data_IF_665941307146
#
_entry.id   IF_665941307146
#
_cell.length_a   1.000
_cell.length_b   1.000
_cell.length_c   1.000
_cell.angle_alpha   90.00
_cell.angle_beta   90.00
_cell.angle_gamma   90.00
#
_symmetry.space_group_name_H-M   'P 1'
#
loop_
_entity.id
_entity.type
_entity.pdbx_description
1 polymer ?
#
# COMPACT_ATOMS: atom_id res chain seq x y z
N UNK A 1 -37.10 -2.95 42.80
CA UNK A 1 -36.52 -2.29 41.43
C UNK A 1 -35.98 -0.60 41.68
N UNK A 2 -34.75 -0.97 41.68
CA UNK A 2 -33.82 0.79 42.06
C UNK A 2 -33.91 1.51 40.79
N UNK A 3 -34.58 2.51 41.45
CA UNK A 3 -34.55 3.78 40.15
C UNK A 3 -33.11 4.01 39.96
N UNK A 4 -32.93 4.05 37.77
CA UNK A 4 -32.03 4.69 37.82
C UNK A 4 -31.67 5.98 37.40
N UNK A 5 -30.88 6.70 38.91
CA UNK A 5 -30.62 8.37 38.61
C UNK A 5 -29.63 8.71 37.81
N UNK A 6 -30.56 9.16 37.03
CA UNK A 6 -30.11 10.33 35.61
C UNK A 6 -29.38 10.96 36.42
N UNK A 7 -28.14 10.97 36.36
CA UNK A 7 -27.38 12.26 36.74
C UNK A 7 -26.80 13.32 36.01
N UNK A 8 -27.82 14.60 35.22
CA UNK A 8 -27.60 15.43 34.66
C UNK A 8 -26.52 16.51 34.78
N UNK A 9 -25.21 15.94 35.15
CA UNK A 9 -24.21 16.70 35.36
C UNK A 9 -23.21 15.87 34.72
N UNK A 10 -23.35 14.20 34.09
CA UNK A 10 -22.62 13.20 33.08
C UNK A 10 -23.22 13.29 31.56
N UNK A 11 -22.92 15.00 31.21
CA UNK A 11 -22.99 15.13 29.64
C UNK A 11 -22.11 14.19 29.26
N UNK A 12 -22.13 13.00 28.30
CA UNK A 12 -21.45 12.33 27.95
C UNK A 12 -21.11 12.83 26.42
N UNK A 13 -20.12 12.94 25.75
CA UNK A 13 -19.73 13.46 24.62
C UNK A 13 -19.32 12.73 23.09
N UNK A 14 -19.82 12.73 22.08
CA UNK A 14 -19.41 11.47 21.14
C UNK A 14 -18.02 12.68 20.42
N UNK A 15 -16.99 12.24 20.48
CA UNK A 15 -15.77 12.78 19.87
C UNK A 15 -15.23 12.91 18.64
N UNK A 16 -15.07 13.75 17.57
CA UNK A 16 -14.86 13.81 16.17
C UNK A 16 -13.78 13.90 16.52
N UNK A 17 -12.45 13.53 15.46
CA UNK A 17 -11.15 13.51 15.39
C UNK A 17 -10.71 13.71 13.79
N UNK A 18 -10.25 14.72 13.27
CA UNK A 18 -10.43 15.11 12.09
C UNK A 18 -9.18 13.85 11.39
N UNK A 19 -7.91 13.08 12.05
CA UNK A 19 -7.29 12.14 12.06
C UNK A 19 -7.98 10.69 11.62
N UNK A 20 -9.06 10.51 13.06
CA UNK A 20 -9.36 9.82 12.72
C UNK A 20 -11.24 8.85 12.80
N UNK A 21 -11.72 10.58 12.82
CA UNK A 21 -13.07 10.48 12.33
C UNK A 21 -13.81 10.08 14.01
N UNK A 22 -15.07 9.33 13.88
CA UNK A 22 -15.70 9.28 14.97
C UNK A 22 -15.30 8.32 16.46
N UNK A 23 -14.58 8.66 17.31
CA UNK A 23 -14.40 8.29 18.30
C UNK A 23 -15.78 7.01 19.07
N UNK A 24 -15.59 5.70 19.51
CA UNK A 24 -16.03 4.76 20.00
C UNK A 24 -16.65 5.59 21.43
N UNK A 25 -15.47 5.52 21.83
CA UNK A 25 -15.94 6.14 23.43
C UNK A 25 -16.23 7.53 23.52
N UNK A 26 -17.28 7.63 24.36
CA UNK A 26 -17.89 8.57 24.67
C UNK A 26 -17.15 9.02 26.23
N UNK A 27 -16.66 10.50 26.21
CA UNK A 27 -15.92 11.23 27.14
C UNK A 27 -17.16 12.30 27.90
N UNK A 28 -16.56 12.84 29.51
CA UNK A 28 -16.95 13.94 29.94
C UNK A 28 -16.83 14.98 29.64
N UNK A 29 -17.29 16.06 29.84
CA UNK A 29 -17.20 17.39 29.67
C UNK A 29 -16.14 17.59 30.14
N UNK A 30 -16.11 17.14 31.74
CA UNK A 30 -14.52 17.27 32.39
C UNK A 30 -13.19 16.73 31.82
N UNK A 31 -13.72 15.59 31.72
CA UNK A 31 -12.34 14.97 30.82
C UNK A 31 -12.02 16.07 29.87
N UNK A 32 -12.37 15.83 28.90
CA UNK A 32 -12.81 17.10 27.38
C UNK A 32 -11.95 18.26 27.84
N UNK A 33 -12.28 18.78 29.45
CA UNK A 33 -11.69 20.70 29.18
C UNK A 33 -10.21 20.08 30.08
N UNK A 34 -10.23 18.41 30.46
CA UNK A 34 -8.83 18.51 30.93
C UNK A 34 -7.65 18.21 30.13
N UNK A 35 -8.22 17.75 28.99
CA UNK A 35 -7.23 17.05 27.69
C UNK A 35 -7.65 18.45 26.76
N UNK A 36 -8.21 19.19 26.50
CA UNK A 36 -8.65 20.09 25.51
C UNK A 36 -8.97 21.48 25.94
N UNK A 37 -8.19 22.36 25.16
CA UNK A 37 -8.60 23.93 24.69
C UNK A 37 -9.51 24.13 24.08
N UNK A 38 -10.49 25.12 24.19
CA UNK A 38 -11.28 25.49 23.15
C UNK A 38 -10.83 26.70 22.00
N UNK A 39 -10.34 26.24 21.15
CA UNK A 39 -9.13 28.11 20.68
C UNK A 39 -10.14 27.98 19.68
N UNK A 40 -10.13 29.12 18.86
CA UNK A 40 -10.70 29.55 17.59
C UNK A 40 -10.39 29.07 16.36
N UNK A 41 -10.64 29.17 15.21
CA UNK A 41 -10.50 27.95 13.87
C UNK A 41 -8.78 28.42 13.40
N UNK A 42 -8.49 30.23 13.20
CA UNK A 42 -7.25 30.66 13.16
C UNK A 42 -6.19 30.33 13.77
N UNK A 43 -6.23 30.46 15.61
CA UNK A 43 -5.55 29.42 15.96
C UNK A 43 -5.27 27.87 15.74
N UNK A 44 -6.13 27.40 15.19
CA UNK A 44 -5.91 26.25 15.10
C UNK A 44 -5.72 25.15 13.85
N UNK A 45 -5.58 26.27 12.52
CA UNK A 45 -5.22 26.21 11.52
C UNK A 45 -3.53 25.85 11.35
N UNK A 46 -3.00 26.67 11.30
CA UNK A 46 -1.28 26.46 11.58
C UNK A 46 -0.93 24.88 11.75
N UNK A 47 -1.52 24.41 12.89
CA UNK A 47 -1.20 23.19 13.80
C UNK A 47 -1.63 22.46 13.16
N UNK A 48 -2.73 22.44 12.41
CA UNK A 48 -3.29 21.10 11.68
C UNK A 48 -2.77 21.05 10.20
N UNK A 49 -2.38 22.20 9.58
CA UNK A 49 -1.13 21.93 8.40
C UNK A 49 -0.11 21.87 8.63
N UNK A 50 0.33 21.60 9.93
CA UNK A 50 1.81 21.51 9.81
C UNK A 50 1.36 19.86 10.31
N UNK A 51 0.48 19.26 11.07
CA UNK A 51 0.15 17.74 11.57
C UNK A 51 -0.16 17.47 9.77
N UNK A 52 -1.02 18.03 9.13
CA UNK A 52 -1.06 17.63 7.75
C UNK A 52 0.21 17.35 6.66
N UNK A 53 0.99 17.96 6.48
CA UNK A 53 2.39 18.20 5.71
C UNK A 53 3.09 17.33 6.93
N UNK A 54 3.32 17.04 7.84
CA UNK A 54 3.79 15.64 8.32
C UNK A 54 3.57 14.63 8.38
N UNK A 55 2.41 14.18 7.97
CA UNK A 55 1.75 13.16 8.11
C UNK A 55 2.25 12.16 6.52
N UNK A 56 2.61 13.12 5.72
CA UNK A 56 3.01 12.67 4.51
C UNK A 56 4.46 11.49 4.63
N UNK A 57 5.27 11.44 5.55
CA UNK A 57 6.06 10.72 5.80
C UNK A 57 6.73 10.66 7.11
N UNK A 58 6.27 11.37 8.14
CA UNK A 58 6.02 11.74 9.49
C UNK A 58 4.94 10.82 10.32
N UNK A 59 5.59 9.58 10.95
CA UNK A 59 4.49 8.86 11.52
C UNK A 59 4.21 9.51 13.15
N UNK A 60 2.64 9.13 13.23
CA UNK A 60 2.46 10.18 14.42
C UNK A 60 2.91 9.54 15.71
N UNK A 61 3.34 8.71 16.09
CA UNK A 61 4.54 8.31 16.92
C UNK A 61 5.97 9.71 17.45
N UNK A 62 6.40 9.59 15.63
CA UNK A 62 7.53 10.39 15.58
C UNK A 62 7.55 12.01 15.69
N UNK A 63 5.90 12.44 15.30
CA UNK A 63 5.33 13.78 15.42
C UNK A 63 5.60 14.00 17.05
N UNK A 64 4.54 13.37 17.42
CA UNK A 64 4.21 13.65 19.05
C UNK A 64 5.39 13.74 19.71
N UNK A 65 6.05 12.63 19.99
CA UNK A 65 6.81 11.90 20.41
C UNK A 65 8.52 12.23 20.20
N UNK A 66 8.86 12.87 18.89
CA UNK A 66 9.95 13.03 18.73
C UNK A 66 11.11 11.62 18.16
N UNK A 67 9.84 10.81 18.57
CA UNK A 67 10.86 9.37 18.31
C UNK A 67 9.90 8.48 17.68
N UNK A 68 10.32 6.96 17.16
CA UNK A 68 9.74 6.51 16.98
C UNK A 68 10.32 4.94 17.01
N UNK A 69 10.04 4.14 17.85
CA UNK A 69 10.92 2.90 17.78
C UNK A 69 10.83 1.74 16.60
N UNK A 70 9.85 2.01 15.77
CA UNK A 70 10.29 1.09 14.26
C UNK A 70 11.16 2.07 13.87
N UNK A 71 11.34 3.41 13.30
CA UNK A 71 11.97 4.34 12.53
C UNK A 71 13.35 3.99 12.94
N UNK A 72 13.46 4.09 14.34
CA UNK A 72 14.92 4.01 15.29
C UNK A 72 15.31 2.69 14.88
N UNK A 73 14.18 1.62 14.39
CA UNK A 73 15.47 0.46 14.07
C UNK A 73 15.82 0.40 12.65
N UNK A 74 15.56 1.57 11.91
CA UNK A 74 15.36 1.22 10.31
C UNK A 74 14.00 0.93 9.71
N UNK A 75 13.58 0.61 11.08
CA UNK A 75 12.10 0.08 10.30
C UNK A 75 10.67 0.94 9.88
N UNK A 76 9.92 0.95 8.69
CA UNK A 76 8.99 1.70 8.48
C UNK A 76 8.20 1.51 9.48
N UNK A 77 7.27 2.69 9.18
CA UNK A 77 6.50 2.95 10.19
C UNK A 77 5.03 4.04 9.55
N UNK A 78 3.72 2.96 9.43
CA UNK A 78 2.97 3.61 8.72
C UNK A 78 1.84 4.42 9.42
N UNK A 79 2.42 4.10 10.62
CA UNK A 79 1.16 4.74 11.75
C UNK A 79 0.74 6.29 11.51
N UNK A 80 -0.26 6.29 10.97
CA UNK A 80 -1.10 8.18 11.01
C UNK A 80 -0.33 8.78 10.11
N UNK A 81 0.24 8.12 8.79
CA UNK A 81 0.18 8.74 7.52
C UNK A 81 -0.93 8.78 6.90
N UNK A 82 -0.91 9.59 6.10
CA UNK A 82 -1.67 10.35 5.47
C UNK A 82 -1.96 9.25 3.76
N UNK A 83 -0.95 9.31 3.47
CA UNK A 83 -0.11 8.56 1.95
C UNK A 83 0.12 7.14 2.59
N UNK A 84 -0.08 5.92 1.55
CA UNK A 84 0.66 4.83 1.99
C UNK A 84 0.52 4.15 0.17
N UNK A 85 1.98 3.66 0.41
CA UNK A 85 2.81 3.34 -0.83
C UNK A 85 2.35 1.85 -0.90
N UNK A 86 1.48 1.31 -1.87
CA UNK A 86 1.42 0.16 -2.38
C UNK A 86 1.84 -0.36 -3.96
N UNK A 87 2.72 -1.40 -4.02
CA UNK A 87 3.40 -2.14 -4.84
C UNK A 87 2.36 -2.94 -5.50
N UNK A 88 2.09 -2.70 -6.89
CA UNK A 88 0.99 -3.77 -7.38
C UNK A 88 1.69 -4.12 -8.82
N UNK A 89 1.74 -5.27 -8.91
CA UNK A 89 2.05 -6.32 -10.23
C UNK A 89 0.95 -6.23 -11.21
N UNK A 90 0.98 -5.31 -12.12
CA UNK A 90 0.01 -5.37 -13.38
C UNK A 90 0.79 -6.51 -14.60
N UNK A 91 -0.51 -6.33 -15.23
CA UNK A 91 -0.22 -6.96 -16.82
C UNK A 91 -0.35 -8.42 -16.50
N UNK A 92 0.34 -9.38 -17.73
CA UNK A 92 0.15 -10.93 -17.62
C UNK A 92 0.57 -11.98 -16.66
N UNK A 93 0.29 -11.34 -15.18
CA UNK A 93 -0.23 -11.33 -14.00
C UNK A 93 0.19 -13.31 -13.97
N UNK A 94 -0.48 -14.12 -14.69
CA UNK A 94 -0.96 -15.55 -14.81
C UNK A 94 0.03 -16.19 -15.29
N UNK A 95 1.06 -15.63 -16.14
CA UNK A 95 2.17 -16.09 -16.57
C UNK A 95 3.49 -16.39 -15.72
N UNK A 96 3.41 -15.60 -15.00
CA UNK A 96 4.28 -15.37 -13.94
C UNK A 96 4.34 -15.49 -12.12
N UNK A 97 3.02 -16.16 -12.92
CA UNK A 97 2.38 -16.83 -10.81
C UNK A 97 3.39 -17.51 -9.94
N UNK A 98 3.70 -18.21 -10.38
CA UNK A 98 4.36 -19.22 -9.89
C UNK A 98 5.52 -18.72 -9.94
N UNK A 99 6.12 -18.19 -10.46
CA UNK A 99 7.79 -17.43 -9.74
C UNK A 99 6.89 -16.09 -8.63
N UNK A 100 6.32 -15.38 -8.83
CA UNK A 100 5.60 -14.63 -7.82
C UNK A 100 5.39 -15.78 -6.66
N UNK A 101 4.82 -16.55 -6.91
CA UNK A 101 4.56 -17.53 -5.28
C UNK A 101 5.74 -17.78 -4.53
N UNK A 102 7.06 -18.30 -5.71
CA UNK A 102 8.11 -18.51 -5.11
C UNK A 102 9.22 -17.92 -4.37
N UNK A 103 9.21 -16.41 -4.70
CA UNK A 103 9.27 -14.85 -4.12
C UNK A 103 8.74 -15.11 -2.49
N UNK A 104 7.37 -14.85 -2.55
CA UNK A 104 6.61 -14.69 -1.47
C UNK A 104 6.63 -15.58 -0.21
N UNK A 105 6.83 -16.75 -1.08
CA UNK A 105 6.79 -17.89 -0.07
C UNK A 105 8.55 -18.15 0.76
N UNK A 106 9.84 -17.41 -0.39
CA UNK A 106 10.62 -17.25 0.30
C UNK A 106 11.19 -16.23 1.09
N UNK A 107 10.60 -15.01 0.86
CA UNK A 107 10.85 -13.79 1.91
C UNK A 107 9.74 -13.74 3.18
N UNK A 108 9.01 -14.78 2.88
CA UNK A 108 7.67 -13.88 4.10
C UNK A 108 7.81 -14.73 5.21
N UNK A 109 8.28 -15.61 5.08
CA UNK A 109 8.23 -16.76 6.46
C UNK A 109 6.61 -17.16 6.23
N UNK A 110 5.86 -17.10 5.94
CA UNK A 110 4.43 -16.72 6.50
C UNK A 110 3.56 -16.84 4.92
N UNK A 111 2.57 -17.80 5.29
CA UNK A 111 1.46 -17.93 3.66
C UNK A 111 0.59 -16.30 2.84
N UNK A 112 1.57 -15.51 2.98
CA UNK A 112 1.19 -14.24 2.19
C UNK A 112 0.41 -14.96 0.94
N UNK A 113 -1.05 -14.68 1.33
CA UNK A 113 -1.85 -15.24 0.17
C UNK A 113 -1.76 -13.99 -0.47
N UNK A 114 -1.34 -14.49 -2.21
CA UNK A 114 -1.65 -13.43 -2.66
C UNK A 114 -2.76 -12.51 -2.95
N UNK A 115 -3.08 -11.75 -2.95
CA UNK A 115 -4.59 -10.87 -3.29
C UNK A 115 -4.35 -9.97 -4.71
N UNK A 116 -5.11 -10.26 -5.26
CA UNK A 116 -5.94 -10.06 -6.65
C UNK A 116 -6.40 -8.36 -5.62
N UNK A 117 -6.34 -7.12 -6.41
CA UNK A 117 -6.39 -5.67 -6.68
C UNK A 117 -7.49 -5.09 -8.36
N UNK A 118 -8.20 -4.71 -8.02
CA UNK A 118 -8.94 -3.28 -9.45
C UNK A 118 -8.50 -2.40 -8.94
N UNK A 119 -7.72 -1.31 -9.02
CA UNK A 119 -7.74 0.26 -9.02
C UNK A 119 -7.99 0.56 -9.99
N UNK A 120 -8.45 2.30 -9.87
CA UNK A 120 -8.68 3.10 -10.97
C UNK A 120 -7.57 4.04 -10.29
N UNK A 121 -7.23 4.16 -11.51
CA UNK A 121 -5.93 5.91 -11.18
C UNK A 121 -6.56 7.26 -11.35
N UNK A 122 -5.91 8.09 -11.18
CA UNK A 122 -6.20 9.34 -11.17
C UNK A 122 -6.84 9.94 -12.70
N UNK A 123 -6.07 9.75 -13.62
CA UNK A 123 -6.18 9.56 -15.19
C UNK A 123 -7.81 9.01 -15.44
N UNK A 124 -7.82 7.94 -14.57
CA UNK A 124 -8.86 6.98 -15.17
C UNK A 124 -8.87 5.79 -15.31
N UNK A 125 -7.45 5.66 -15.40
CA UNK A 125 -7.27 3.84 -16.13
C UNK A 125 -7.47 2.85 -15.02
N UNK A 126 -8.29 1.81 -15.42
CA UNK A 126 -8.63 0.56 -14.42
C UNK A 126 -7.27 -0.33 -14.83
N UNK A 127 -6.80 -0.78 -13.80
CA UNK A 127 -5.97 -1.77 -13.30
C UNK A 127 -6.06 -2.70 -12.66
N UNK A 128 -6.11 -4.19 -13.17
CA UNK A 128 -6.12 -5.07 -12.06
C UNK A 128 -4.78 -5.76 -11.85
N UNK A 129 -4.10 -6.13 -10.46
CA UNK A 129 -3.06 -7.07 -10.50
C UNK A 129 -3.34 -7.27 -9.02
N UNK A 130 -1.76 -7.81 -8.59
CA UNK A 130 -1.34 -8.31 -7.14
C UNK A 130 -1.00 -7.51 -6.59
N UNK A 131 -1.03 -6.96 -5.25
CA UNK A 131 -0.48 -6.45 -4.33
C UNK A 131 0.35 -7.41 -3.87
N UNK A 132 2.06 -6.65 -3.61
CA UNK A 132 3.21 -6.87 -3.81
C UNK A 132 3.62 -6.21 -2.28
N UNK A 133 4.16 -7.05 -1.40
CA UNK A 133 5.18 -6.83 0.03
C UNK A 133 6.11 -5.89 -0.79
N UNK A 134 6.47 -4.82 0.26
CA UNK A 134 7.71 -3.94 -0.26
C UNK A 134 9.05 -5.18 -0.65
N UNK A 135 9.14 -5.89 0.84
CA UNK A 135 10.08 -6.96 1.17
C UNK A 135 10.60 -7.82 -0.04
N UNK A 136 9.33 -7.56 -1.25
CA UNK A 136 9.55 -8.65 -2.50
C UNK A 136 9.63 -7.70 -3.63
N UNK A 137 9.64 -6.53 -3.87
CA UNK A 137 9.79 -5.83 -5.07
C UNK A 137 10.92 -5.71 -5.17
N UNK A 138 12.23 -6.09 -4.84
CA UNK A 138 13.56 -6.13 -5.70
C UNK A 138 13.07 -7.18 -5.81
N UNK A 139 13.38 -8.50 -5.13
CA UNK A 139 13.49 -10.12 -5.48
C UNK A 139 12.58 -10.12 -7.03
N UNK A 140 11.25 -9.45 -6.69
CA UNK A 140 10.55 -9.69 -8.14
C UNK A 140 10.71 -9.23 -9.37
N UNK A 141 11.45 -7.90 -9.66
CA UNK A 141 11.85 -7.01 -10.13
C UNK A 141 12.89 -7.74 -10.99
N UNK A 142 14.27 -8.07 -10.28
CA UNK A 142 15.40 -9.08 -10.54
C UNK A 142 14.70 -10.31 -11.72
N UNK A 143 13.90 -10.90 -10.77
CA UNK A 143 13.62 -12.06 -11.28
C UNK A 143 13.04 -12.07 -12.65
N UNK A 144 11.64 -11.15 -12.79
CA UNK A 144 11.11 -10.80 -14.11
C UNK A 144 11.61 -10.32 -15.11
N UNK A 145 12.55 -9.46 -15.02
CA UNK A 145 13.27 -8.63 -15.88
C UNK A 145 14.20 -9.67 -16.44
N UNK A 146 15.53 -10.89 -16.19
CA UNK A 146 16.15 -11.91 -16.34
C UNK A 146 15.06 -13.03 -16.88
N UNK A 147 14.14 -12.67 -16.70
CA UNK A 147 12.94 -13.86 -17.05
C UNK A 147 12.58 -13.35 -18.46
N UNK A 148 12.43 -11.94 -18.69
CA UNK A 148 11.94 -11.06 -20.29
C UNK A 148 13.20 -11.15 -20.97
N UNK A 149 14.27 -10.70 -20.69
CA UNK A 149 15.37 -11.10 -21.57
C UNK A 149 15.61 -12.25 -22.34
N UNK A 150 15.80 -13.53 -21.36
CA UNK A 150 15.67 -14.48 -21.89
C UNK A 150 14.77 -15.33 -22.67
N UNK A 151 13.52 -14.73 -22.90
CA UNK A 151 12.32 -15.09 -23.36
C UNK A 151 12.29 -13.86 -24.96
N UNK A 152 12.73 -12.57 -24.77
CA UNK A 152 13.24 -12.28 -25.99
C UNK A 152 14.46 -12.98 -26.79
N UNK A 153 15.34 -13.32 -26.35
CA UNK A 153 16.38 -14.06 -26.92
C UNK A 153 16.21 -15.61 -27.53
N UNK A 154 14.96 -16.32 -26.82
CA UNK A 154 14.39 -17.46 -27.15
C UNK A 154 13.78 -17.37 -28.53
N UNK A 155 12.68 -16.18 -28.07
CA UNK A 155 12.01 -15.73 -29.55
C UNK A 155 12.98 -15.16 -30.67
N UNK A 156 14.01 -14.35 -30.46
CA UNK A 156 14.81 -13.94 -31.71
C UNK A 156 15.47 -15.27 -32.09
N UNK A 157 16.29 -16.22 -31.57
CA UNK A 157 17.01 -17.52 -32.26
C UNK A 157 15.43 -18.25 -32.86
N UNK A 158 14.68 -18.66 -32.38
CA UNK A 158 13.40 -19.19 -32.98
C UNK A 158 13.18 -18.45 -34.41
N UNK A 159 13.18 -17.51 -34.49
CA UNK A 159 12.88 -16.50 -35.77
C UNK A 159 14.12 -16.16 -36.52
N UNK A 160 14.67 -16.51 -36.37
CA UNK A 160 16.75 -17.03 -36.88
C UNK A 160 16.40 -18.61 -37.07
N UNK A 161 16.13 -19.48 -37.08
CA UNK A 161 15.57 -20.98 -36.77
C UNK A 161 15.04 -20.84 -37.91
N UNK A 162 13.83 -20.30 -38.03
CA UNK A 162 13.11 -20.37 -39.05
C UNK A 162 13.27 -19.47 -40.24
N UNK A 163 14.44 -18.61 -40.31
CA UNK A 163 14.79 -17.96 -41.93
C UNK A 163 15.58 -18.88 -42.22
N UNK A 164 16.56 -19.74 -41.61
CA UNK A 164 17.54 -19.90 -41.48
C UNK A 164 16.84 -21.59 -42.03
N UNK A 165 15.71 -22.24 -41.90
CA UNK A 165 15.36 -23.44 -41.84
C UNK A 165 15.27 -24.57 -43.63
N UNK A 166 16.27 -25.32 -43.69
CA UNK A 166 16.43 -25.69 -45.13
C UNK A 166 15.14 -26.20 -45.80
N UNK A 167 13.97 -26.11 -45.33
CA UNK A 167 12.58 -26.34 -46.29
C UNK A 167 11.83 -25.22 -46.62
N UNK A 168 12.34 -23.94 -46.45
CA UNK A 168 12.02 -22.58 -47.07
C UNK A 168 12.31 -22.59 -48.73
N UNK A 169 13.35 -23.57 -49.21
CA UNK A 169 13.79 -23.59 -50.41
C UNK A 169 12.70 -24.78 -51.21
N UNK A 170 11.66 -24.61 -51.65
CA UNK A 170 10.83 -25.55 -52.61
C UNK A 170 9.68 -24.93 -52.92
N UNK A 171 9.84 -24.07 -53.71
CA UNK A 171 8.60 -23.28 -54.04
C UNK A 171 9.33 -22.06 -55.20
N UNK A 172 10.56 -22.91 -56.15
CA UNK A 172 10.42 -22.11 -57.49
C UNK A 172 10.71 -23.04 -58.18
N UNK A 173 9.92 -23.71 -59.10
CA UNK A 173 9.53 -24.52 -59.97
C UNK A 173 8.03 -24.64 -60.41
N UNK A 174 7.59 -24.11 -60.60
CA UNK A 174 6.25 -25.12 -62.00
C UNK A 174 4.86 -23.65 -62.36
N UNK A 175 5.48 -22.84 -62.86
CA UNK A 175 4.59 -22.24 -64.39
C UNK A 175 5.37 -21.84 -65.23
#
# INVERSE_FOLDING_TARGET
NPKQQYNPKKKLFLIYRPNTGKQLKLETCADLKKKYKKVPSEDALPHWLEQYNSSADTCTHAYWRGNCKKAGLGLVCEVGLRCRTYYVLCGSVLSVWTKVEGVLASVSGTNVKMQIVRLRTEDGQRIVGLIIPANCVSPLVNLLSTSDQSQQLAVQQQQIWQQHHPQSITNLNNA
#
